data_IF_500933300723
#
_entry.id   IF_500933300723
#
_cell.length_a   1.000
_cell.length_b   1.000
_cell.length_c   1.000
_cell.angle_alpha   90.00
_cell.angle_beta   90.00
_cell.angle_gamma   90.00
#
_symmetry.space_group_name_H-M   'P 1'
#
loop_
_entity.id
_entity.type
_entity.pdbx_description
1 polymer ?
#
# COMPACT_ATOMS: atom_id res chain seq x y z
N UNK A 1 -22.82 17.55 12.35
CA UNK A 1 -22.95 17.01 11.42
C UNK A 1 -22.74 15.43 11.58
N UNK A 2 -21.35 15.29 12.25
CA UNK A 2 -21.36 13.75 12.20
C UNK A 2 -22.66 12.89 12.93
N UNK A 3 -22.91 13.61 14.15
CA UNK A 3 -23.82 12.63 14.76
C UNK A 3 -25.12 12.16 13.80
N UNK A 4 -25.35 13.10 12.78
CA UNK A 4 -26.80 12.98 11.90
C UNK A 4 -26.11 11.58 10.85
N UNK A 5 -25.02 11.13 10.95
CA UNK A 5 -24.65 9.60 9.91
C UNK A 5 -24.87 8.65 10.81
N UNK A 6 -24.88 9.03 12.36
CA UNK A 6 -24.55 7.22 13.13
C UNK A 6 -25.74 6.34 12.77
N UNK A 7 -27.00 6.59 12.57
CA UNK A 7 -27.47 5.37 11.69
C UNK A 7 -27.46 4.94 11.06
N UNK A 8 -26.92 5.59 10.06
CA UNK A 8 -26.35 4.89 8.77
C UNK A 8 -24.88 3.98 9.10
N UNK A 9 -24.36 4.54 9.98
CA UNK A 9 -22.69 3.78 10.09
C UNK A 9 -22.96 2.90 11.36
N UNK A 10 -24.45 2.76 11.83
CA UNK A 10 -24.80 1.61 12.84
C UNK A 10 -25.49 0.42 11.65
N UNK A 11 -26.27 0.79 10.54
CA UNK A 11 -26.61 -0.41 9.83
C UNK A 11 -25.86 -0.47 8.93
N UNK A 12 -24.28 -0.06 8.89
CA UNK A 12 -23.32 -0.23 8.05
C UNK A 12 -22.50 -1.51 9.19
N UNK A 13 -22.31 -0.85 10.05
CA UNK A 13 -21.82 -1.98 11.20
C UNK A 13 -22.19 -2.98 11.00
N UNK A 14 -23.78 -3.22 10.79
CA UNK A 14 -24.89 -4.28 11.40
C UNK A 14 -24.34 -5.60 9.58
N UNK A 15 -24.50 -4.82 8.55
CA UNK A 15 -24.22 -4.96 7.42
C UNK A 15 -22.80 -6.45 7.40
N UNK A 16 -22.02 -5.73 8.16
CA UNK A 16 -20.31 -5.88 7.96
C UNK A 16 -20.13 -7.05 9.16
N UNK A 17 -20.89 -6.62 10.30
CA UNK A 17 -20.65 -7.71 11.24
C UNK A 17 -21.47 -8.61 10.99
N UNK A 18 -22.89 -8.97 10.35
CA UNK A 18 -23.29 -10.07 9.96
C UNK A 18 -22.22 -11.21 8.65
N UNK A 19 -21.85 -10.21 7.51
CA UNK A 19 -21.17 -11.03 6.23
C UNK A 19 -19.59 -11.47 7.33
N UNK A 20 -19.12 -10.90 8.46
CA UNK A 20 -17.72 -11.37 8.91
C UNK A 20 -18.22 -12.71 10.32
N UNK A 21 -19.43 -12.34 10.68
CA UNK A 21 -19.65 -13.69 11.43
C UNK A 21 -20.48 -14.49 10.65
N UNK A 22 -20.84 -14.89 9.14
CA UNK A 22 -21.08 -15.82 8.44
C UNK A 22 -19.69 -16.11 8.02
N UNK A 23 -18.41 -15.70 7.96
CA UNK A 23 -17.19 -16.27 7.54
C UNK A 23 -16.96 -17.15 8.96
N UNK A 24 -17.07 -16.84 9.83
CA UNK A 24 -16.10 -16.73 11.23
C UNK A 24 -17.12 -18.34 11.63
N UNK A 25 -18.76 -18.55 10.95
CA UNK A 25 -19.17 -19.51 11.24
C UNK A 25 -19.04 -20.69 10.43
N UNK A 26 -18.00 -20.11 8.90
CA UNK A 26 -18.06 -21.20 7.88
C UNK A 26 -19.14 -21.23 6.93
N UNK A 27 -20.19 -20.08 7.09
CA UNK A 27 -21.28 -20.31 6.18
C UNK A 27 -20.92 -19.26 4.94
N UNK A 28 -19.63 -18.69 4.75
CA UNK A 28 -19.24 -18.24 3.57
C UNK A 28 -17.46 -18.98 3.78
N UNK A 29 -17.61 -19.52 2.59
CA UNK A 29 -16.60 -20.37 2.39
C UNK A 29 -14.83 -19.27 2.30
N UNK A 30 -13.75 -19.44 3.35
CA UNK A 30 -12.41 -19.42 3.13
C UNK A 30 -11.61 -20.01 2.24
N UNK A 31 -11.17 -19.96 1.17
CA UNK A 31 -10.67 -20.70 0.34
C UNK A 31 -9.02 -20.86 0.98
N UNK A 32 -8.19 -21.96 1.02
CA UNK A 32 -6.75 -22.29 1.02
C UNK A 32 -6.08 -22.75 -0.35
N UNK A 33 -4.70 -22.36 -0.66
CA UNK A 33 -4.50 -22.20 -1.63
C UNK A 33 -2.89 -23.19 -1.17
N UNK A 34 -1.91 -23.87 -2.02
CA UNK A 34 -1.02 -24.51 -1.70
C UNK A 34 0.41 -23.94 -2.01
N UNK A 35 0.31 -22.90 -1.57
CA UNK A 35 0.95 -21.64 -1.46
C UNK A 35 1.19 -20.81 -0.71
N UNK A 36 2.28 -20.25 0.06
CA UNK A 36 2.24 -18.90 0.87
C UNK A 36 1.36 -18.07 0.17
N UNK A 37 0.38 -17.36 1.24
CA UNK A 37 -0.31 -16.14 1.25
C UNK A 37 0.15 -15.07 2.06
N UNK A 38 0.68 -14.19 1.46
CA UNK A 38 0.65 -12.95 2.65
C UNK A 38 -0.03 -11.64 2.31
N UNK A 39 -1.03 -11.60 3.19
CA UNK A 39 -2.64 -10.44 3.27
C UNK A 39 -1.45 -9.08 3.41
N UNK A 40 -1.48 -7.74 2.85
CA UNK A 40 -1.30 -6.69 3.73
C UNK A 40 -2.55 -5.92 3.67
N UNK A 41 -3.02 -4.92 4.24
CA UNK A 41 -4.00 -4.36 4.16
C UNK A 41 -4.51 -3.33 5.74
N UNK A 42 -5.61 -2.88 5.33
CA UNK A 42 -6.00 -1.76 6.44
C UNK A 42 -7.30 -1.91 6.78
N UNK A 43 -7.60 -1.14 8.08
CA UNK A 43 -9.30 -1.45 8.31
C UNK A 43 -9.95 -0.21 7.44
N UNK A 44 -9.38 0.99 7.97
CA UNK A 44 -10.28 2.46 7.14
C UNK A 44 -9.33 2.75 5.36
N UNK A 45 -10.23 3.82 5.04
CA UNK A 45 -9.97 3.83 3.75
C UNK A 45 -9.28 5.16 3.65
N UNK A 46 -8.45 5.26 2.83
CA UNK A 46 -7.31 6.32 2.72
C UNK A 46 -5.60 6.03 2.68
N UNK A 47 -4.65 7.05 2.69
CA UNK A 47 -3.47 6.51 2.72
C UNK A 47 -2.97 6.04 3.83
N UNK A 48 -3.18 4.58 4.17
CA UNK A 48 -2.30 4.32 5.77
C UNK A 48 -0.90 3.94 5.08
N UNK A 49 -0.37 4.13 3.96
CA UNK A 49 1.00 3.12 3.44
C UNK A 49 1.19 2.05 3.34
N UNK A 50 -0.41 1.81 2.44
CA UNK A 50 -0.17 0.34 1.93
C UNK A 50 1.14 0.05 1.03
N UNK A 51 1.16 0.67 0.41
CA UNK A 51 1.86 0.37 -1.10
C UNK A 51 2.99 0.59 -0.55
N UNK A 52 4.16 1.15 0.29
CA UNK A 52 5.70 1.21 0.41
C UNK A 52 5.70 0.09 1.77
N UNK A 53 4.82 -0.21 2.66
CA UNK A 53 5.10 -1.62 3.06
C UNK A 53 4.63 -2.48 2.72
N UNK A 54 4.18 -2.59 1.14
CA UNK A 54 3.64 -3.80 0.32
C UNK A 54 5.41 -4.09 -0.14
N UNK A 55 5.39 -2.99 -0.87
CA UNK A 55 6.92 -2.50 -1.57
C UNK A 55 8.51 -3.39 -1.07
N UNK A 56 8.34 -2.93 0.64
CA UNK A 56 9.52 -3.28 1.56
C UNK A 56 9.06 -4.74 1.68
N UNK A 57 8.07 -5.74 2.13
CA UNK A 57 7.89 -6.76 2.61
C UNK A 57 8.32 -7.74 0.71
N UNK A 58 7.74 -7.19 -0.41
CA UNK A 58 7.97 -7.70 -1.88
C UNK A 58 9.78 -7.99 -2.20
N UNK A 59 10.46 -6.61 -1.47
CA UNK A 59 12.00 -6.12 -1.40
C UNK A 59 12.27 -7.37 -0.95
N UNK A 60 12.25 -7.47 0.46
CA UNK A 60 12.82 -8.90 1.53
C UNK A 60 12.68 -10.09 0.91
N UNK A 61 11.49 -10.39 -0.10
CA UNK A 61 10.97 -11.94 -0.30
C UNK A 61 11.75 -12.14 -1.25
N UNK A 62 12.32 -11.25 -2.44
CA UNK A 62 12.77 -10.93 -3.76
C UNK A 62 14.85 -11.19 -3.23
N UNK A 63 15.05 -10.56 -2.21
CA UNK A 63 16.18 -10.62 -1.83
C UNK A 63 16.49 -11.80 -1.33
N UNK A 64 15.37 -12.22 -0.54
CA UNK A 64 15.74 -13.92 0.09
C UNK A 64 15.88 -14.63 -1.38
N UNK A 65 15.41 -14.28 -2.44
CA UNK A 65 15.42 -15.62 -3.69
C UNK A 65 14.16 -15.60 -3.81
N UNK A 66 12.92 -15.75 -3.27
CA UNK A 66 11.57 -16.17 -3.34
C UNK A 66 10.87 -15.49 -4.76
N UNK A 67 10.60 -16.32 -5.83
CA UNK A 67 9.41 -15.82 -6.58
C UNK A 67 8.52 -15.38 -6.03
N UNK A 68 8.36 -14.14 -6.40
CA UNK A 68 7.21 -13.17 -5.60
C UNK A 68 6.22 -13.12 -6.31
N UNK A 69 4.91 -13.09 -6.25
CA UNK A 69 3.54 -11.86 -7.02
C UNK A 69 3.18 -11.34 -5.99
N UNK A 70 3.02 -10.49 -6.86
CA UNK A 70 1.33 -9.13 -6.09
C UNK A 70 0.27 -9.60 -6.85
N UNK A 71 -1.09 -9.61 -5.80
CA UNK A 71 -2.32 -9.49 -6.56
C UNK A 71 -3.07 -8.56 -6.13
N UNK A 72 -3.28 -6.94 -6.96
CA UNK A 72 -3.78 -5.80 -6.21
C UNK A 72 -5.04 -6.40 -7.16
N UNK A 73 -6.26 -5.22 -6.20
CA UNK A 73 -7.70 -5.35 -7.13
C UNK A 73 -7.22 -4.36 -8.24
N UNK A 74 -6.40 -3.75 -8.64
CA UNK A 74 -6.29 -2.94 -10.00
C UNK A 74 -7.54 -1.55 -9.60
N UNK A 75 -7.35 -0.50 -8.37
CA UNK A 75 -8.59 0.20 -8.22
C UNK A 75 -8.28 1.31 -9.16
N UNK A 76 -9.93 1.77 -9.74
CA UNK A 76 -9.74 2.33 -10.91
C UNK A 76 -9.69 2.27 -12.04
N UNK A 77 -9.03 1.15 -12.32
CA UNK A 77 -8.80 0.60 -13.63
C UNK A 77 -9.60 0.58 -14.94
N UNK A 78 -9.87 0.51 -16.20
CA UNK A 78 -10.85 0.57 -17.06
C UNK A 78 -11.04 -0.93 -17.37
N UNK A 79 -10.27 -1.79 -17.21
CA UNK A 79 -10.29 -3.06 -17.71
C UNK A 79 -10.54 -4.03 -16.29
N UNK A 80 -11.34 -5.03 -16.66
CA UNK A 80 -12.01 -6.17 -15.48
C UNK A 80 -11.59 -7.60 -15.55
N UNK A 81 -11.32 -8.28 -14.78
CA UNK A 81 -10.70 -9.87 -14.50
C UNK A 81 -9.61 -9.97 -14.48
N UNK A 82 -9.12 -11.10 -14.66
CA UNK A 82 -7.42 -11.06 -14.53
C UNK A 82 -6.86 -11.14 -15.44
N UNK A 83 -5.39 -9.67 -15.16
CA UNK A 83 -4.63 -9.15 -16.26
C UNK A 83 -3.28 -9.44 -15.36
N UNK A 84 -2.69 -10.13 -15.94
CA UNK A 84 -0.77 -9.64 -15.37
C UNK A 84 -0.24 -8.97 -15.86
N UNK A 85 0.35 -8.02 -15.36
CA UNK A 85 1.02 -6.31 -15.60
C UNK A 85 2.43 -6.80 -16.77
N UNK A 86 2.39 -6.08 -17.59
CA UNK A 86 3.39 -5.94 -18.80
C UNK A 86 4.29 -4.48 -18.89
N UNK A 87 5.41 -4.44 -19.48
CA UNK A 87 5.96 -3.12 -19.49
C UNK A 87 4.95 -2.43 -20.84
N UNK A 88 3.90 -2.62 -21.60
CA UNK A 88 3.25 -1.76 -22.10
C UNK A 88 1.96 -1.24 -21.44
N UNK A 89 1.66 -1.90 -20.12
CA UNK A 89 0.54 -1.57 -19.94
C UNK A 89 1.01 0.11 -18.79
N UNK A 90 -0.39 0.64 -19.20
CA UNK A 90 -0.95 2.02 -18.45
C UNK A 90 -1.84 2.22 -17.52
N UNK A 91 -1.40 2.92 -16.65
CA UNK A 91 -2.20 3.20 -15.23
C UNK A 91 -3.86 3.08 -15.41
N UNK A 92 -4.67 3.45 -16.80
CA UNK A 92 -5.92 3.40 -17.22
C UNK A 92 -6.20 2.06 -17.03
N UNK A 93 -5.30 0.95 -17.13
CA UNK A 93 -5.57 -0.42 -17.69
C UNK A 93 -5.26 -1.35 -16.39
N UNK A 94 -4.33 -0.86 -15.96
CA UNK A 94 -3.91 -1.52 -14.45
C UNK A 94 -4.20 -1.53 -13.22
N UNK A 95 -4.69 0.44 -13.11
CA UNK A 95 -4.10 1.28 -11.91
C UNK A 95 -2.84 1.49 -11.71
N UNK A 96 -2.99 2.63 -10.89
CA UNK A 96 -1.85 3.65 -10.53
C UNK A 96 -0.85 2.58 -9.37
N UNK A 97 -1.19 2.62 -8.69
CA UNK A 97 -0.88 1.48 -7.32
C UNK A 97 0.32 0.20 -8.07
N UNK A 98 -0.47 -0.64 -8.68
CA UNK A 98 0.14 -2.17 -9.40
C UNK A 98 1.09 -1.41 -10.27
N UNK A 99 0.49 -0.43 -11.25
CA UNK A 99 1.85 -0.17 -12.27
C UNK A 99 3.05 0.33 -11.68
N UNK A 100 2.69 1.40 -10.72
CA UNK A 100 4.49 1.86 -9.96
C UNK A 100 4.99 0.25 -9.03
N UNK A 101 4.26 -0.36 -8.58
CA UNK A 101 5.08 -1.90 -7.54
C UNK A 101 5.32 -2.34 -9.02
N UNK A 102 4.89 -2.50 -10.26
CA UNK A 102 5.53 -3.14 -11.31
C UNK A 102 6.29 -2.82 -11.99
N UNK A 103 6.81 -1.59 -12.10
CA UNK A 103 7.99 -0.87 -12.47
C UNK A 103 9.05 -0.77 -11.32
N UNK A 104 8.71 -0.66 -10.12
CA UNK A 104 9.65 -0.54 -9.06
C UNK A 104 10.90 -2.01 -9.24
N UNK A 105 10.23 -3.23 -9.51
CA UNK A 105 10.67 -4.62 -9.69
C UNK A 105 10.97 -5.24 -10.73
N UNK A 106 10.75 -4.46 -11.85
CA UNK A 106 10.41 -4.64 -13.16
C UNK A 106 11.77 -5.80 -13.72
N UNK A 107 13.10 -5.40 -12.87
CA UNK A 107 14.32 -6.27 -13.39
C UNK A 107 14.37 -7.15 -12.40
N UNK A 108 13.48 -7.88 -11.62
CA UNK A 108 13.69 -8.79 -10.67
C UNK A 108 12.45 -10.15 -11.39
N UNK A 109 13.04 -10.93 -10.81
CA UNK A 109 11.64 -12.25 -10.75
C UNK A 109 10.80 -12.33 -10.28
N UNK A 110 9.41 -11.02 -10.66
CA UNK A 110 8.73 -10.57 -10.01
C UNK A 110 7.42 -10.51 -10.80
N UNK A 111 6.21 -10.76 -10.46
CA UNK A 111 5.01 -10.73 -10.93
C UNK A 111 4.23 -9.60 -10.69
N UNK A 112 3.32 -9.20 -11.15
CA UNK A 112 1.99 -8.13 -10.56
C UNK A 112 1.17 -8.51 -11.82
N UNK A 113 0.14 -8.76 -10.81
CA UNK A 113 -1.63 -8.68 -11.32
C UNK A 113 -2.60 -8.56 -10.33
N UNK A 114 -3.38 -7.94 -11.43
CA UNK A 114 -5.04 -7.22 -10.94
C UNK A 114 -5.66 -8.12 -10.95
N UNK A 115 -6.83 -8.65 -9.95
CA UNK A 115 -8.11 -9.22 -10.16
C UNK A 115 -9.12 -8.90 -9.15
N UNK A 116 -10.06 -8.25 -9.83
CA UNK A 116 -11.54 -8.06 -8.32
C UNK A 116 -11.38 -9.41 -7.21
N UNK A 117 -11.57 -10.33 -8.42
CA UNK A 117 -11.59 -11.35 -7.53
C UNK A 117 -10.62 -12.53 -7.45
N UNK A 118 -9.91 -11.99 -6.01
CA UNK A 118 -9.03 -12.79 -5.29
C UNK A 118 -8.53 -14.02 -5.86
N UNK A 119 -9.70 -14.67 -5.48
CA UNK A 119 -9.79 -16.30 -5.92
C UNK A 119 -9.09 -16.67 -6.71
N UNK A 120 -9.39 -16.11 -7.69
CA UNK A 120 -9.66 -16.54 -9.43
C UNK A 120 -7.88 -15.87 -9.97
N UNK A 121 -7.75 -14.95 -9.25
CA UNK A 121 -6.86 -14.14 -9.65
C UNK A 121 -5.54 -15.31 -9.04
N UNK A 122 -5.39 -15.45 -7.77
CA UNK A 122 -4.41 -16.81 -7.12
C UNK A 122 -4.42 -18.04 -7.82
N UNK A 123 -5.69 -18.46 -8.51
CA UNK A 123 -5.89 -19.73 -8.89
C UNK A 123 -4.63 -19.54 -10.27
N UNK A 124 -5.12 -18.34 -11.31
CA UNK A 124 -4.31 -17.71 -12.29
C UNK A 124 -3.24 -17.97 -11.69
N UNK A 125 -2.80 -16.77 -11.02
CA UNK A 125 -1.28 -16.75 -10.83
C UNK A 125 -0.72 -18.31 -10.57
N UNK A 126 -1.19 -19.54 -10.20
CA UNK A 126 -0.48 -20.99 -9.61
C UNK A 126 -0.80 -21.44 -11.11
N UNK A 127 -1.51 -21.61 -11.95
CA UNK A 127 -1.44 -22.20 -13.55
C UNK A 127 -0.51 -22.03 -14.46
N UNK A 128 -0.53 -20.14 -14.20
CA UNK A 128 0.42 -19.62 -14.96
C UNK A 128 1.87 -19.58 -14.64
N UNK A 129 2.08 -19.89 -13.58
CA UNK A 129 3.41 -20.06 -12.48
C UNK A 129 3.71 -21.08 -11.75
N UNK A 130 4.00 -22.31 -12.52
CA UNK A 130 4.08 -23.21 -11.04
C UNK A 130 4.77 -22.98 -10.07
N UNK A 131 6.16 -22.27 -10.43
CA UNK A 131 7.72 -22.37 -9.44
C UNK A 131 7.25 -21.30 -8.66
N UNK A 132 5.92 -20.78 -8.77
CA UNK A 132 6.11 -19.39 -7.91
C UNK A 132 5.79 -19.84 -6.00
N UNK A 133 6.76 -19.28 -5.47
CA UNK A 133 6.54 -19.28 -4.29
C UNK A 133 6.18 -18.88 -2.90
N UNK A 134 5.37 -17.79 -3.37
CA UNK A 134 4.76 -16.57 -2.59
C UNK A 134 3.76 -15.77 -3.24
N UNK A 135 2.83 -15.42 -2.57
CA UNK A 135 2.06 -14.42 -3.26
C UNK A 135 1.66 -13.56 -1.91
N UNK A 136 2.01 -12.40 -2.73
CA UNK A 136 1.61 -10.97 -1.55
C UNK A 136 0.06 -10.53 -2.09
N UNK A 137 -1.05 -10.23 -1.11
CA UNK A 137 -2.04 -9.54 -1.75
C UNK A 137 -1.90 -8.22 -1.03
N UNK A 138 -2.67 -7.40 -2.13
CA UNK A 138 -2.43 -5.67 -1.85
C UNK A 138 -4.25 -5.56 -1.48
N UNK A 139 -4.34 -4.81 -0.39
CA UNK A 139 -5.46 -4.44 0.07
C UNK A 139 -6.97 -5.21 0.22
N UNK A 140 -6.32 -6.79 0.84
CA UNK A 140 -6.98 -7.79 0.47
C UNK A 140 -7.63 -7.60 1.40
N UNK A 141 -7.60 -6.85 3.33
CA UNK A 141 -7.64 -7.42 4.36
C UNK A 141 -9.81 -7.94 4.65
N UNK A 142 -10.33 -7.08 3.90
CA UNK A 142 -11.82 -7.70 3.80
C UNK A 142 -12.44 -8.54 2.99
N UNK A 143 -10.97 -8.99 1.74
CA UNK A 143 -11.85 -10.05 1.13
C UNK A 143 -11.55 -11.80 1.90
N UNK A 144 -12.47 -11.69 2.60
CA UNK A 144 -12.44 -12.79 3.45
C UNK A 144 -12.49 -13.99 2.67
N UNK A 145 -12.92 -14.10 1.03
CA UNK A 145 -13.34 -15.11 0.21
C UNK A 145 -11.43 -16.09 0.49
N UNK A 146 -10.09 -15.48 0.46
CA UNK A 146 -8.74 -16.20 0.42
C UNK A 146 -8.81 -16.00 2.38
N UNK A 147 -7.93 -17.52 2.12
CA UNK A 147 -7.54 -16.81 4.07
C UNK A 147 -5.96 -17.45 3.65
N UNK A 148 -5.25 -16.13 3.89
CA UNK A 148 -4.17 -16.06 4.04
C UNK A 148 -3.37 -16.73 4.98
N UNK A 149 -2.47 -17.00 5.05
CA UNK A 149 -0.97 -17.45 6.02
C UNK A 149 -0.60 -16.91 7.05
N UNK A 150 -0.13 -15.67 6.63
CA UNK A 150 -0.05 -14.00 7.22
C UNK A 150 -0.88 -12.95 6.52
N UNK A 151 -1.24 -12.53 7.72
CA UNK A 151 -2.76 -11.09 7.68
C UNK A 151 -1.56 -9.83 8.17
N UNK A 152 -0.89 -9.27 7.70
CA UNK A 152 -0.40 -7.75 8.24
C UNK A 152 -1.44 -6.50 8.26
N UNK A 153 -1.91 -6.31 9.45
CA UNK A 153 -2.68 -4.71 9.47
C UNK A 153 -1.63 -3.52 9.40
N UNK A 154 -2.29 -2.80 8.46
CA UNK A 154 -1.75 -0.94 8.77
C UNK A 154 -2.29 -0.35 9.48
N UNK A 155 -2.07 0.53 10.31
CA UNK A 155 -2.69 2.16 10.99
C UNK A 155 -1.68 3.03 10.97
N UNK A 156 -2.37 3.83 10.94
CA UNK A 156 -1.75 5.48 11.08
C UNK A 156 -1.26 5.85 12.72
N UNK A 157 -0.03 6.38 12.89
CA UNK A 157 -0.23 7.08 13.85
C UNK A 157 -0.92 7.93 14.80
N UNK A 158 -1.48 8.93 13.81
CA UNK A 158 -1.67 9.63 14.22
C UNK A 158 -3.22 9.31 14.41
N UNK A 159 -3.90 8.85 13.14
CA UNK A 159 -5.70 8.04 13.69
C UNK A 159 -5.49 6.22 13.61
N UNK A 160 -4.90 5.96 14.63
CA UNK A 160 -5.08 4.40 14.41
C UNK A 160 -6.86 4.08 14.40
N UNK A 161 -6.60 2.59 13.87
CA UNK A 161 -8.27 1.90 14.04
C UNK A 161 -9.24 2.06 15.24
N UNK A 162 -8.04 1.65 16.84
CA UNK A 162 -8.60 2.13 17.88
C UNK A 162 -9.65 3.20 18.42
N UNK A 163 -9.18 4.46 17.24
CA UNK A 163 -9.78 5.45 17.68
C UNK A 163 -10.34 6.34 16.47
N UNK A 164 -10.55 5.67 15.78
CA UNK A 164 -11.51 5.75 14.36
C UNK A 164 -13.27 5.03 14.18
N UNK A 165 -14.19 6.05 13.15
CA UNK A 165 -15.23 5.24 13.40
C UNK A 165 -15.17 4.72 11.98
N UNK A 166 -16.47 3.93 12.19
CA UNK A 166 -16.80 3.25 10.80
C UNK A 166 -17.59 4.45 9.73
N UNK A 167 -17.82 3.85 8.39
CA UNK A 167 -18.61 4.93 7.31
C UNK A 167 -19.44 4.97 7.67
N UNK A 168 -20.25 6.33 7.27
CA UNK A 168 -19.34 7.09 6.95
C UNK A 168 -19.38 7.59 7.71
N UNK A 169 -19.69 8.29 9.06
CA UNK A 169 -19.17 8.63 10.37
C UNK A 169 -17.56 8.74 10.47
N UNK A 170 -16.48 7.74 10.42
CA UNK A 170 -15.12 7.76 10.10
C UNK A 170 -14.67 7.30 9.20
N UNK A 171 -13.65 6.56 8.72
CA UNK A 171 -13.00 5.91 7.77
C UNK A 171 -12.75 4.31 8.32
N UNK A 172 -13.37 3.67 8.91
CA UNK A 172 -13.62 2.49 9.01
C UNK A 172 -14.20 1.65 8.08
N UNK A 173 -13.88 0.50 7.37
CA UNK A 173 -14.91 -0.16 6.35
C UNK A 173 -15.46 -1.37 7.59
N UNK A 174 -14.61 -1.54 8.18
CA UNK A 174 -15.56 -2.28 9.47
C UNK A 174 -15.33 -2.23 11.14
N UNK A 175 -15.32 -2.86 12.13
CA UNK A 175 -14.97 -2.52 13.05
C UNK A 175 -13.89 -2.23 13.32
N UNK A 176 -13.06 -2.01 14.61
CA UNK A 176 -11.81 -2.35 14.87
C UNK A 176 -11.63 -3.85 15.42
N UNK A 177 -12.43 -4.69 15.79
CA UNK A 177 -12.53 -6.20 16.33
C UNK A 177 -11.50 -6.77 15.14
N UNK A 178 -11.33 -6.12 13.30
CA UNK A 178 -11.32 -6.79 12.77
C UNK A 178 -9.62 -7.26 13.12
N UNK A 179 -9.13 -6.18 13.48
CA UNK A 179 -7.96 -6.17 13.81
C UNK A 179 -7.46 -7.53 14.80
N UNK A 180 -8.66 -8.60 15.14
CA UNK A 180 -7.94 -9.84 16.08
C UNK A 180 -7.51 -10.54 14.99
N UNK A 181 -7.96 -10.63 13.59
CA UNK A 181 -7.73 -11.57 12.52
C UNK A 181 -6.34 -11.06 12.08
N UNK A 182 -5.83 -9.69 12.31
CA UNK A 182 -4.16 -9.93 11.84
C UNK A 182 -2.94 -10.93 12.34
N UNK A 183 -2.10 -11.43 12.02
CA UNK A 183 -1.28 -11.78 12.73
C UNK A 183 0.14 -10.94 13.33
N UNK A 184 0.13 -9.86 12.47
CA UNK A 184 0.92 -8.35 12.75
C UNK A 184 -0.03 -7.29 12.33
N UNK A 185 0.42 -6.76 13.27
CA UNK A 185 0.02 -5.19 13.41
C UNK A 185 1.19 -3.91 13.31
N UNK A 186 0.93 -3.05 12.05
CA UNK A 186 1.77 -2.13 12.02
C UNK A 186 1.68 -0.65 12.03
N UNK A 187 2.00 -0.19 13.13
CA UNK A 187 1.33 1.77 12.87
C UNK A 187 2.40 2.19 12.45
N UNK A 188 1.68 3.04 11.19
CA UNK A 188 2.21 3.57 10.08
C UNK A 188 2.85 5.11 10.37
N UNK A 189 3.52 5.56 9.88
CA UNK A 189 3.70 7.27 9.64
C UNK A 189 3.99 7.82 10.81
N UNK A 190 4.60 6.61 11.75
CA UNK A 190 5.37 7.02 12.73
C UNK A 190 6.52 8.10 12.58
N UNK A 191 6.60 9.43 13.88
CA UNK A 191 7.23 10.28 14.12
C UNK A 191 8.71 9.13 14.21
N UNK A 192 9.85 9.83 13.72
CA UNK A 192 11.17 9.17 14.04
C UNK A 192 11.85 9.00 14.79
N UNK A 193 11.63 9.72 15.90
CA UNK A 193 12.04 9.91 17.50
C UNK A 193 10.97 9.63 18.17
N UNK A 194 10.34 8.42 17.80
CA UNK A 194 9.07 7.66 18.68
C UNK A 194 9.53 7.36 19.63
N UNK A 195 9.17 7.33 21.09
CA UNK A 195 9.66 7.08 22.51
C UNK A 195 9.50 5.44 22.73
N UNK A 196 10.05 5.50 23.50
CA UNK A 196 9.55 3.77 24.08
C UNK A 196 8.54 3.67 24.84
N UNK A 197 7.96 4.38 25.67
CA UNK A 197 6.78 4.71 26.53
C UNK A 197 5.80 4.93 25.52
N UNK A 198 5.43 5.67 24.56
CA UNK A 198 4.61 6.10 23.80
C UNK A 198 4.63 5.06 22.48
N UNK A 199 5.55 3.78 22.36
CA UNK A 199 5.50 2.70 21.59
C UNK A 199 4.44 1.68 22.80
N UNK A 200 4.97 1.38 24.10
CA UNK A 200 4.29 0.61 25.01
C UNK A 200 2.67 0.94 25.45
N UNK A 201 2.49 2.26 25.14
CA UNK A 201 1.02 2.53 25.01
C UNK A 201 0.36 2.49 23.95
N UNK A 202 1.23 2.77 22.94
CA UNK A 202 0.12 2.17 21.27
C UNK A 202 0.20 0.56 21.42
N UNK A 203 1.08 -0.26 21.73
CA UNK A 203 1.14 -1.58 21.94
C UNK A 203 0.22 -2.25 23.06
N UNK A 204 -0.40 -1.71 24.06
CA UNK A 204 -1.23 -2.03 25.02
C UNK A 204 -2.63 -1.54 24.59
N UNK A 205 -2.79 -0.89 23.69
CA UNK A 205 -3.97 -0.22 23.23
C UNK A 205 -4.61 -1.32 21.72
N UNK A 206 -3.21 -1.57 21.33
CA UNK A 206 -3.54 -2.09 19.33
C UNK A 206 -3.84 -3.47 19.47
N UNK A 207 -2.75 -3.84 20.38
CA UNK A 207 -2.63 -5.52 20.73
C UNK A 207 -4.17 -5.89 20.55
N UNK A 208 -4.44 -7.00 20.02
CA UNK A 208 -5.92 -7.96 20.28
C UNK A 208 -5.65 -8.70 21.13
N UNK A 209 -4.32 -9.20 21.01
CA UNK A 209 -4.07 -11.03 21.03
C UNK A 209 -2.66 -10.72 21.47
N UNK A 210 -2.37 -11.49 22.85
CA UNK A 210 -0.84 -11.70 23.53
C UNK A 210 0.01 -12.30 22.40
N UNK A 211 -0.18 -12.58 21.64
CA UNK A 211 0.66 -13.63 20.68
C UNK A 211 0.61 -12.83 19.32
N UNK A 212 0.11 -11.77 19.25
CA UNK A 212 -0.01 -10.50 18.11
C UNK A 212 1.23 -8.91 18.25
N UNK A 213 2.26 -9.45 17.34
CA UNK A 213 3.30 -8.25 17.43
C UNK A 213 2.95 -6.93 16.94
N UNK A 214 3.13 -5.98 17.38
CA UNK A 214 3.30 -4.53 17.16
C UNK A 214 4.06 -3.53 16.62
N UNK A 215 4.20 -3.31 15.40
CA UNK A 215 5.30 -2.76 15.13
C UNK A 215 5.46 -1.55 14.48
N UNK A 216 6.16 -0.83 14.56
CA UNK A 216 6.27 1.18 14.18
C UNK A 216 7.20 1.07 12.92
N UNK A 217 6.73 2.02 11.49
CA UNK A 217 7.06 2.34 10.76
C UNK A 217 7.48 4.05 10.74
N UNK A 218 8.11 4.34 10.18
CA UNK A 218 8.35 5.71 9.49
C UNK A 218 8.34 6.00 7.91
N UNK A 219 8.50 7.01 7.18
CA UNK A 219 8.60 6.84 6.14
C UNK A 219 9.74 7.93 6.18
N UNK A 220 10.68 6.94 5.08
CA UNK A 220 11.89 8.06 4.75
C UNK A 220 11.95 8.05 3.52
N UNK A 221 12.87 9.53 3.22
CA UNK A 221 12.63 10.02 1.84
C UNK A 221 14.13 9.80 1.01
N UNK A 222 13.90 9.28 -0.12
CA UNK A 222 15.59 9.21 -0.41
C UNK A 222 16.46 10.18 -1.19
N UNK A 223 17.20 10.53 -1.18
CA UNK A 223 17.88 11.80 -2.10
C UNK A 223 17.33 12.90 -2.43
N UNK A 224 17.51 14.11 -2.31
CA UNK A 224 17.05 15.02 -3.22
C UNK A 224 17.93 15.88 -4.10
N UNK A 225 17.59 16.35 -5.08
CA UNK A 225 18.68 16.74 -6.05
C UNK A 225 19.10 18.14 -5.33
N UNK A 226 20.07 18.03 -5.52
CA UNK A 226 20.91 19.75 -4.55
C UNK A 226 20.42 20.86 -5.11
N UNK A 227 18.72 21.56 -4.97
CA UNK A 227 18.31 22.73 -5.36
C UNK A 227 17.99 23.73 -4.38
N UNK A 228 18.19 24.88 -4.16
CA UNK A 228 17.27 25.83 -3.79
C UNK A 228 15.73 26.05 -3.91
N UNK A 229 15.41 25.62 -4.90
CA UNK A 229 13.89 26.40 -5.67
C UNK A 229 13.25 24.78 -6.44
N UNK A 230 12.42 24.36 -6.34
CA UNK A 230 11.35 23.51 -7.16
C UNK A 230 10.18 23.97 -7.59
N UNK A 231 9.80 23.00 -8.71
CA UNK A 231 8.08 22.99 -9.16
C UNK A 231 7.87 21.87 -7.98
N UNK A 232 6.94 21.55 -7.43
CA UNK A 232 6.33 20.59 -7.08
C UNK A 232 4.95 19.75 -7.30
N UNK A 233 4.81 18.89 -8.40
CA UNK A 233 3.32 18.39 -8.45
C UNK A 233 2.62 17.34 -7.68
N UNK A 234 1.69 17.09 -7.13
CA UNK A 234 1.20 16.21 -6.20
C UNK A 234 -0.53 15.95 -6.43
N UNK A 235 -0.45 14.93 -6.36
CA UNK A 235 -2.58 14.01 -6.86
C UNK A 235 -2.34 13.20 -5.62
N UNK A 236 -1.94 13.50 -4.50
CA UNK A 236 -1.88 12.16 -3.40
C UNK A 236 -2.81 12.22 -1.98
N UNK A 237 -3.06 12.09 -1.49
CA UNK A 237 -4.06 11.98 -0.56
C UNK A 237 -4.29 13.56 0.72
N UNK A 238 -2.61 13.53 1.19
CA UNK A 238 -1.73 14.35 2.10
C UNK A 238 -0.55 14.53 1.74
N UNK A 239 -0.28 15.62 0.90
CA UNK A 239 1.66 16.09 0.88
C UNK A 239 2.04 16.93 1.57
N UNK A 240 1.38 17.49 2.96
CA UNK A 240 1.82 17.90 4.02
C UNK A 240 3.20 17.36 4.60
N UNK A 241 3.36 15.98 4.69
CA UNK A 241 4.84 15.02 5.45
C UNK A 241 6.01 15.94 3.96
N UNK A 242 5.42 15.52 3.06
CA UNK A 242 6.28 15.67 2.27
C UNK A 242 6.80 17.32 1.76
N UNK A 243 5.88 18.34 1.96
CA UNK A 243 5.89 19.75 2.13
C UNK A 243 6.95 20.13 3.31
N UNK A 244 6.75 19.39 3.89
CA UNK A 244 7.96 19.37 5.90
C UNK A 244 8.69 18.98 5.39
N UNK A 245 9.09 17.92 4.81
CA UNK A 245 10.30 17.36 4.31
C UNK A 245 11.35 18.85 3.42
N UNK A 246 10.60 18.48 2.33
CA UNK A 246 11.31 19.44 1.86
C UNK A 246 11.80 21.05 2.22
N UNK A 247 10.46 21.46 2.97
CA UNK A 247 11.19 22.39 3.65
C UNK A 247 12.20 22.65 4.62
N UNK A 248 12.18 21.62 5.40
CA UNK A 248 13.35 21.05 6.58
C UNK A 248 14.55 20.30 5.89
N UNK A 249 14.95 20.47 4.52
CA UNK A 249 15.91 20.79 3.44
C UNK A 249 16.44 21.34 3.04
N UNK A 250 15.03 22.93 3.42
CA UNK A 250 15.82 24.00 2.82
C UNK A 250 15.37 24.16 1.49
N UNK A 251 14.77 23.75 0.81
CA UNK A 251 13.96 23.70 -0.50
C UNK A 251 12.50 24.32 -0.85
N UNK A 252 12.76 25.53 -1.12
CA UNK A 252 11.50 25.97 -1.56
C UNK A 252 10.69 25.66 -2.27
N UNK A 253 9.67 25.46 -2.69
CA UNK A 253 8.66 24.74 -3.59
C UNK A 253 7.36 25.57 -4.21
N UNK A 254 7.12 25.97 -5.17
CA UNK A 254 5.81 26.42 -6.26
C UNK A 254 5.69 24.72 -6.63
N UNK A 255 3.76 24.85 -5.19
CA UNK A 255 3.15 23.40 -5.84
C UNK A 255 1.96 23.41 -6.11
N UNK A 256 2.22 23.03 -7.09
CA UNK A 256 0.89 22.27 -8.04
C UNK A 256 0.09 21.40 -7.10
N UNK A 257 -1.39 21.51 -6.51
CA UNK A 257 -1.76 20.10 -5.66
C UNK A 257 -3.01 19.61 -6.64
N UNK A 258 -3.38 18.69 -7.00
CA UNK A 258 -4.65 18.02 -7.30
C UNK A 258 -5.20 16.77 -6.25
N UNK A 259 -6.26 16.69 -6.48
CA UNK A 259 -7.02 15.76 -5.94
C UNK A 259 -6.46 14.34 -5.74
N UNK A 260 -6.77 13.30 -4.92
CA UNK A 260 -6.02 11.90 -4.80
C UNK A 260 -6.80 10.92 -6.17
N UNK A 261 -5.70 10.38 -6.60
CA UNK A 261 -6.27 9.88 -8.09
C UNK A 261 -6.65 10.85 -8.92
N UNK A 262 -6.11 11.79 -9.24
CA UNK A 262 -6.73 13.26 -10.38
C UNK A 262 -6.22 12.02 -11.95
N UNK A 263 -7.14 12.35 -12.66
CA UNK A 263 -6.60 12.05 -14.18
C UNK A 263 -6.26 13.09 -14.87
N UNK A 264 -5.43 13.67 -15.21
CA UNK A 264 -4.69 14.61 -15.86
C UNK A 264 -5.16 14.84 -17.46
N UNK A 265 -6.00 15.90 -17.01
CA UNK A 265 -6.43 16.69 -18.61
C UNK A 265 -5.34 17.42 -19.18
N UNK A 266 -5.86 17.75 -20.48
CA UNK A 266 -4.88 18.62 -21.58
C UNK A 266 -5.14 19.99 -20.72
N UNK A 267 -5.69 20.78 -19.84
CA UNK A 267 -5.81 21.95 -19.39
C UNK A 267 -4.79 21.60 -18.32
N UNK A 268 -4.90 20.61 -17.39
CA UNK A 268 -3.84 20.24 -16.64
C UNK A 268 -2.25 20.31 -17.25
N UNK A 269 -2.01 19.77 -17.96
CA UNK A 269 -0.81 19.51 -18.99
C UNK A 269 -0.38 21.62 -18.93
N UNK A 270 -1.10 21.72 -19.38
CA UNK A 270 -0.57 23.23 -19.52
C UNK A 270 -0.82 23.97 -18.68
N UNK A 271 -0.84 23.48 -17.59
CA UNK A 271 -0.76 24.51 -15.98
C UNK A 271 0.46 23.88 -16.13
N UNK A 272 1.28 22.45 -15.64
CA UNK A 272 2.05 22.06 -15.57
C UNK A 272 3.15 22.12 -16.53
N UNK A 273 3.27 22.62 -17.72
CA UNK A 273 3.99 22.93 -18.97
C UNK A 273 4.70 24.60 -18.27
N UNK A 274 3.77 25.47 -18.03
CA UNK A 274 3.90 26.82 -17.39
C UNK A 274 4.61 26.79 -16.08
N UNK A 275 4.50 25.85 -15.29
CA UNK A 275 5.15 25.56 -14.24
C UNK A 275 6.56 25.12 -14.04
N UNK A 276 6.54 24.26 -15.13
CA UNK A 276 7.79 23.54 -15.31
C UNK A 276 9.14 24.65 -16.11
N UNK A 277 8.33 25.23 -16.56
CA UNK A 277 9.70 25.87 -17.59
C UNK A 277 10.02 27.20 -16.71
N UNK A 278 9.49 27.57 -15.67
CA UNK A 278 9.54 28.46 -14.27
C UNK A 278 10.69 28.19 -13.59
N UNK A 279 11.34 26.63 -13.13
CA UNK A 279 11.82 26.03 -12.53
C UNK A 279 12.54 24.99 -13.67
N UNK A 280 13.52 24.87 -12.50
CA UNK A 280 15.26 24.17 -13.15
C UNK A 280 15.04 22.14 -12.77
N UNK A 281 14.06 22.06 -11.72
CA UNK A 281 13.36 20.61 -10.92
C UNK A 281 12.31 20.97 -11.09
N UNK A 282 11.56 19.65 -11.03
CA UNK A 282 9.98 19.60 -11.12
C UNK A 282 9.94 18.07 -10.03
N UNK A 283 9.49 18.51 -8.85
CA UNK A 283 9.86 17.48 -8.10
C UNK A 283 7.92 16.57 -8.18
N UNK A 284 8.14 15.36 -7.75
CA UNK A 284 6.72 14.79 -8.42
C UNK A 284 6.64 12.93 -7.44
N UNK A 285 5.35 12.31 -6.95
CA UNK A 285 5.55 11.56 -6.65
C UNK A 285 5.87 10.22 -7.41
N UNK A 286 6.12 9.12 -7.15
CA UNK A 286 6.25 7.56 -7.75
C UNK A 286 5.03 7.38 -8.11
N UNK A 287 3.82 7.77 -7.64
CA UNK A 287 2.69 7.32 -7.68
C UNK A 287 1.89 9.16 -8.86
N UNK A 288 2.60 9.91 -8.46
CA UNK A 288 2.26 10.86 -9.55
C UNK A 288 3.00 10.38 -10.93
N UNK A 289 4.19 10.62 -10.73
CA UNK A 289 5.21 10.02 -11.91
C UNK A 289 4.34 8.96 -12.85
N UNK A 290 3.75 7.68 -12.49
CA UNK A 290 3.09 6.89 -13.69
C UNK A 290 1.87 7.89 -14.14
N UNK A 291 1.41 8.95 -13.68
CA UNK A 291 -0.21 9.61 -14.11
C UNK A 291 0.78 10.50 -15.53
N UNK A 292 1.24 11.09 -15.16
CA UNK A 292 2.11 12.25 -15.64
C UNK A 292 2.55 12.07 -17.07
N UNK A 293 3.24 10.64 -17.54
CA UNK A 293 3.79 10.42 -18.38
C UNK A 293 2.35 10.00 -19.58
N UNK A 294 1.29 9.79 -18.72
CA UNK A 294 -0.04 9.76 -19.96
C UNK A 294 -0.25 10.83 -20.84
N UNK A 295 -0.02 12.13 -20.14
CA UNK A 295 0.31 13.78 -20.38
C UNK A 295 1.34 13.62 -22.10
N UNK A 296 2.01 12.74 -22.28
CA UNK A 296 2.67 12.92 -23.42
C UNK A 296 3.68 14.45 -23.40
N UNK A 297 4.18 14.74 -22.17
CA UNK A 297 4.61 15.77 -21.76
C UNK A 297 6.14 15.91 -22.85
N UNK A 298 6.63 17.29 -23.63
CA UNK A 298 7.93 17.23 -23.75
C UNK A 298 9.36 16.51 -23.77
N UNK A 299 10.45 15.99 -24.16
CA UNK A 299 11.71 15.52 -23.41
C UNK A 299 12.02 16.32 -22.84
N UNK A 300 12.15 17.77 -23.40
CA UNK A 300 13.06 18.60 -22.61
C UNK A 300 12.41 18.79 -20.95
N UNK A 301 10.72 18.74 -20.87
CA UNK A 301 10.85 18.64 -19.60
C UNK A 301 10.83 17.46 -18.63
N UNK A 302 10.80 16.46 -19.49
CA UNK A 302 10.69 14.83 -18.77
C UNK A 302 12.27 14.64 -18.37
N UNK A 303 12.88 15.24 -19.06
CA UNK A 303 14.60 15.74 -18.03
C UNK A 303 14.64 16.17 -17.11
N UNK A 304 13.55 17.14 -16.74
CA UNK A 304 13.41 18.24 -15.12
C UNK A 304 12.98 17.52 -13.87
N UNK A 305 11.88 16.66 -14.57
CA UNK A 305 11.00 15.89 -13.72
C UNK A 305 11.81 14.64 -12.77
N UNK A 306 11.70 15.01 -11.67
CA UNK A 306 13.06 14.01 -10.33
C UNK A 306 11.88 13.22 -9.86
N UNK A 307 11.52 12.22 -9.67
CA UNK A 307 10.36 11.37 -9.18
C UNK A 307 11.13 11.13 -7.32
N UNK A 308 10.26 12.04 -6.41
CA UNK A 308 10.82 11.93 -5.24
C UNK A 308 10.19 10.00 -4.56
N UNK A 309 10.94 9.14 -4.38
CA UNK A 309 11.07 8.01 -4.13
C UNK A 309 10.83 7.87 -2.18
N UNK A 310 10.18 7.18 -2.19
CA UNK A 310 9.68 6.56 -0.55
C UNK A 310 10.07 5.05 0.12
N UNK A 311 10.66 4.99 1.16
CA UNK A 311 10.58 3.79 1.64
C UNK A 311 10.70 3.73 3.19
N UNK A 312 10.21 2.62 3.74
CA UNK A 312 9.76 2.40 5.23
C UNK A 312 10.49 1.93 5.75
N UNK A 313 10.87 2.05 7.04
CA UNK A 313 11.24 1.79 7.89
C UNK A 313 11.24 1.12 8.64
N UNK A 314 11.46 0.12 9.77
CA UNK A 314 10.77 -0.27 10.60
C UNK A 314 11.57 0.73 11.97
N UNK A 315 10.80 1.20 12.95
CA UNK A 315 11.56 1.53 13.87
C UNK A 315 12.20 0.45 15.35
N UNK A 316 13.14 1.39 16.14
CA UNK A 316 13.13 -0.22 17.48
C UNK A 316 14.38 -1.21 17.18
N UNK A 317 14.74 -1.37 15.78
CA UNK A 317 15.77 -2.27 15.10
C UNK A 317 14.75 -3.35 14.87
N UNK A 318 13.80 -3.48 14.80
CA UNK A 318 12.59 -4.27 14.69
C UNK A 318 12.77 -5.06 12.95
N UNK A 319 13.53 -4.47 11.93
CA UNK A 319 13.35 -4.69 10.84
C UNK A 319 13.89 -6.00 10.61
N UNK A 320 14.75 -6.41 11.08
CA UNK A 320 14.93 -8.26 11.17
C UNK A 320 13.98 -8.95 11.76
N UNK A 321 13.57 -9.18 12.58
CA UNK A 321 12.57 -9.49 13.48
C UNK A 321 11.52 -9.76 13.12
N UNK A 322 10.47 -8.10 12.21
CA UNK A 322 9.57 -8.60 11.14
C UNK A 322 9.90 -9.69 9.74
N UNK A 323 10.92 -9.11 9.13
CA UNK A 323 11.46 -9.77 7.95
C UNK A 323 11.68 -11.39 7.95
N UNK A 324 12.83 -11.83 9.25
CA UNK A 324 12.92 -13.27 9.20
C UNK A 324 11.92 -14.13 9.25
N UNK A 325 10.79 -13.22 10.42
CA UNK A 325 9.10 -14.26 10.71
C UNK A 325 8.40 -14.81 9.07
N UNK A 326 8.59 -13.47 8.31
CA UNK A 326 7.83 -13.44 7.06
C UNK A 326 8.75 -14.85 6.06
N UNK A 327 10.09 -14.37 6.22
CA UNK A 327 10.91 -14.71 5.24
C UNK A 327 10.62 -16.65 5.62
N UNK A 328 10.74 -16.88 7.38
CA UNK A 328 10.59 -18.56 7.85
C UNK A 328 9.34 -19.13 7.21
N UNK A 329 7.95 -18.11 7.52
CA UNK A 329 6.97 -18.44 7.59
C UNK A 329 6.68 -18.55 5.43
N UNK A 330 7.51 -18.25 4.87
CA UNK A 330 7.19 -18.52 3.21
C UNK A 330 8.51 -20.17 3.25
N UNK A 331 9.57 -19.89 3.62
CA UNK A 331 10.37 -20.99 3.42
C UNK A 331 9.42 -22.45 3.91
N UNK A 332 8.98 -22.05 5.36
CA UNK A 332 8.45 -23.29 5.61
C UNK A 332 7.09 -23.85 4.80
N UNK A 333 6.33 -22.76 4.10
CA UNK A 333 5.21 -23.31 3.31
C UNK A 333 5.08 -23.47 1.85
N UNK A 334 6.08 -23.07 1.64
CA UNK A 334 6.15 -22.91 -0.46
C UNK A 334 7.14 -24.51 -0.45
N UNK A 335 6.26 -25.12 -1.81
CA UNK A 335 6.55 -26.59 -2.41
C UNK A 335 7.64 -26.66 -2.69
N UNK A 336 8.54 -25.51 -2.84
CA UNK A 336 9.94 -25.72 -3.70
C UNK A 336 11.30 -26.17 -2.44
N UNK A 337 10.90 -25.81 -0.88
CA UNK A 337 11.74 -26.68 -0.05
C UNK A 337 11.40 -28.41 0.66
N UNK A 338 10.54 -28.42 -0.52
CA UNK A 338 10.31 -30.05 -0.08
C UNK A 338 11.10 -31.56 -1.09
N UNK A 339 12.38 -30.39 -1.75
CA UNK A 339 12.92 -31.31 -2.56
C UNK A 339 14.34 -31.77 -1.54
N UNK A 340 14.50 -32.17 -0.86
CA UNK A 340 15.72 -33.05 -0.31
C UNK A 340 15.79 -34.71 -0.32
#
# INVERSE_FOLDING_TARGET
MKRLLCPFALLYDGVTRLRNTLFDKGWLTEHTFPIPIICVGNLAVGGTGKTPHVEMIVGWLLEAGFRTAILSRGYGRKTKGFRQLSEKDTAEEVGDEPLQMFRRFQHRTFISAVCEDRVKGIKQLIVDHPNLDVIVLDDAYQHRYVKPGRRILLTEYDRPFDRDFLLPMGRLRESARGAQRADVVIVTKCPSALSETERDQYIARLQSRPDQPVFFSTIDYAALPAVEDAALITGIANPSPLLHHLKAKGIKVEHLSFPDHHRFSTSDRDEILQLAERHAVVLTTEKDAVRLELLQLPEHLKTKIYVLTIATRLLFDETATLRENLIEYVRTNSSSCSVD
#
